data_IF_314407314131
#
_entry.id   IF_314407314131
#
_cell.length_a   1.000
_cell.length_b   1.000
_cell.length_c   1.000
_cell.angle_alpha   90.00
_cell.angle_beta   90.00
_cell.angle_gamma   90.00
#
_symmetry.space_group_name_H-M   'P 1'
#
loop_
_entity.id
_entity.type
_entity.pdbx_description
1 polymer ?
#
# COMPACT_ATOMS: atom_id res chain seq x y z
N UNK A 1 16.47 -40.85 7.04
CA UNK A 1 17.34 -39.85 7.68
C UNK A 1 17.18 -38.90 7.01
N UNK A 2 16.65 -37.78 8.05
CA UNK A 2 16.09 -36.46 7.16
C UNK A 2 17.09 -35.48 7.03
N UNK A 3 17.61 -35.21 5.87
CA UNK A 3 18.66 -34.10 5.35
C UNK A 3 17.90 -33.12 5.86
N UNK A 4 18.26 -32.50 7.16
CA UNK A 4 18.62 -31.29 7.51
C UNK A 4 18.86 -30.24 6.05
N UNK A 5 17.68 -29.15 6.08
CA UNK A 5 18.15 -28.26 4.65
C UNK A 5 18.90 -27.22 5.83
N UNK A 6 20.06 -27.03 4.83
CA UNK A 6 21.52 -25.74 5.64
C UNK A 6 20.39 -24.53 5.53
N UNK A 7 20.21 -24.00 6.53
CA UNK A 7 19.72 -22.07 6.57
C UNK A 7 21.11 -21.59 5.94
N UNK A 8 20.60 -20.83 5.02
CA UNK A 8 21.59 -19.91 4.07
C UNK A 8 21.92 -18.93 4.35
N UNK A 9 22.25 -18.65 5.79
CA UNK A 9 22.36 -17.61 6.16
C UNK A 9 23.67 -17.03 6.02
N UNK A 10 23.80 -15.20 5.31
CA UNK A 10 25.47 -15.07 5.23
C UNK A 10 25.69 -14.73 6.37
N UNK A 11 27.20 -15.28 6.59
CA UNK A 11 27.99 -15.36 8.21
C UNK A 11 28.22 -13.94 7.70
N UNK A 12 27.91 -13.15 8.78
CA UNK A 12 28.04 -11.64 9.03
C UNK A 12 29.06 -12.00 10.14
N UNK A 13 30.41 -11.17 10.18
CA UNK A 13 31.21 -10.58 11.40
C UNK A 13 31.02 -9.75 12.09
N UNK A 14 31.55 -9.76 12.83
CA UNK A 14 32.03 -8.51 14.10
C UNK A 14 30.67 -7.60 14.18
N UNK A 15 31.21 -6.36 14.31
CA UNK A 15 30.59 -5.17 14.47
C UNK A 15 28.79 -5.60 13.51
N UNK A 16 29.03 -5.93 12.45
CA UNK A 16 28.19 -5.88 11.18
C UNK A 16 27.56 -6.76 12.17
N UNK A 17 27.56 -8.28 12.39
CA UNK A 17 26.85 -8.94 13.12
C UNK A 17 25.87 -8.14 14.17
N UNK A 18 26.74 -7.55 14.95
CA UNK A 18 25.86 -6.74 15.94
C UNK A 18 25.21 -6.05 15.76
N UNK A 19 25.05 -5.33 15.08
CA UNK A 19 24.58 -4.10 14.16
C UNK A 19 22.86 -4.94 13.34
N UNK A 20 23.42 -5.64 12.78
CA UNK A 20 22.13 -6.88 12.28
C UNK A 20 21.64 -7.24 13.30
N UNK A 21 21.70 -8.00 14.70
CA UNK A 21 21.29 -8.01 15.90
C UNK A 21 20.40 -7.33 16.36
N UNK A 22 21.02 -6.16 16.53
CA UNK A 22 20.43 -5.39 17.19
C UNK A 22 18.65 -4.58 15.85
N UNK A 23 19.49 -4.77 14.86
CA UNK A 23 18.33 -4.38 13.78
C UNK A 23 16.84 -5.60 13.63
N UNK A 24 17.30 -6.35 14.37
CA UNK A 24 16.59 -7.64 14.23
C UNK A 24 15.73 -7.91 15.83
N UNK A 25 15.61 -6.97 16.20
CA UNK A 25 15.46 -7.00 17.25
C UNK A 25 13.85 -6.54 17.55
N UNK A 26 13.40 -5.76 16.60
CA UNK A 26 12.30 -5.51 16.49
C UNK A 26 11.63 -6.31 15.41
N UNK A 27 10.80 -7.60 16.16
CA UNK A 27 10.25 -8.19 15.24
C UNK A 27 8.53 -7.62 14.48
N UNK A 28 9.04 -7.24 13.19
CA UNK A 28 7.89 -6.19 12.74
C UNK A 28 6.84 -7.67 11.66
N UNK A 29 5.49 -7.21 12.55
CA UNK A 29 4.58 -7.98 12.38
C UNK A 29 3.57 -6.98 11.54
N UNK A 30 3.02 -7.05 10.29
CA UNK A 30 3.13 -6.39 9.25
C UNK A 30 1.62 -6.54 8.91
N UNK A 31 0.49 -6.10 9.17
CA UNK A 31 -0.38 -5.99 8.19
C UNK A 31 -0.74 -5.48 6.86
N UNK A 32 -0.33 -6.25 5.98
CA UNK A 32 -1.12 -6.02 4.38
C UNK A 32 -2.62 -5.59 3.86
N UNK A 33 -2.79 -4.44 3.64
CA UNK A 33 -4.37 -3.92 3.47
C UNK A 33 -4.15 -3.69 1.84
N UNK A 34 -4.93 -4.16 0.53
CA UNK A 34 -4.89 -4.08 -0.71
C UNK A 34 -6.59 -3.83 -0.96
N UNK A 35 -6.33 -2.72 -1.93
CA UNK A 35 -7.54 -2.50 -2.67
C UNK A 35 -8.75 -2.34 -2.06
N UNK A 36 -8.71 -0.97 -1.15
CA UNK A 36 -9.77 -0.64 -0.63
C UNK A 36 -10.45 0.36 -1.20
N UNK A 37 -10.58 0.74 -2.76
CA UNK A 37 -11.13 1.74 -3.42
C UNK A 37 -12.68 2.31 -2.91
N UNK A 38 -11.74 3.03 -2.05
CA UNK A 38 -12.93 4.24 -1.33
C UNK A 38 -13.28 5.03 -2.85
N UNK A 39 -14.95 5.07 -2.95
CA UNK A 39 -16.30 4.89 -1.61
C UNK A 39 -16.63 3.23 -1.50
N UNK A 40 -16.16 2.79 -2.83
CA UNK A 40 -17.05 1.28 -2.98
C UNK A 40 -16.48 0.08 -2.22
N UNK A 41 -15.34 0.74 -1.09
CA UNK A 41 -14.97 -0.90 -0.17
C UNK A 41 -16.32 -1.76 0.03
N UNK A 42 -15.59 -2.91 0.18
CA UNK A 42 -16.39 -3.95 0.42
C UNK A 42 -16.66 -3.77 2.01
N UNK A 43 -17.80 -3.83 2.15
CA UNK A 43 -18.80 -3.70 3.73
C UNK A 43 -17.79 -4.92 4.75
N UNK A 44 -17.24 -4.49 5.93
CA UNK A 44 -16.72 -5.46 7.19
C UNK A 44 -15.18 -5.57 6.70
N UNK A 45 -14.83 -4.84 5.45
CA UNK A 45 -13.28 -5.31 5.18
C UNK A 45 -12.21 -4.40 6.34
N UNK A 46 -13.18 -3.37 6.61
CA UNK A 46 -12.11 -2.79 8.13
C UNK A 46 -12.19 -3.46 9.19
N UNK A 47 -13.30 -4.31 9.69
CA UNK A 47 -13.67 -4.98 10.59
C UNK A 47 -12.41 -6.50 10.53
N UNK A 48 -12.63 -7.22 9.58
CA UNK A 48 -11.94 -8.02 9.37
C UNK A 48 -10.29 -7.65 9.86
N UNK A 49 -10.03 -6.40 8.97
CA UNK A 49 -8.40 -5.91 9.18
C UNK A 49 -8.29 -5.34 10.86
N UNK A 50 -9.03 -4.72 11.39
CA UNK A 50 -8.94 -4.53 13.00
C UNK A 50 -8.64 -5.85 13.12
N UNK A 51 -9.51 -7.07 12.38
CA UNK A 51 -9.77 -8.40 13.52
C UNK A 51 -8.11 -9.06 13.51
N UNK A 52 -7.52 -8.69 12.11
CA UNK A 52 -6.45 -9.51 11.67
C UNK A 52 -5.24 -8.42 12.40
N UNK A 53 -5.30 -7.70 12.57
CA UNK A 53 -4.20 -6.60 13.61
C UNK A 53 -4.18 -7.28 14.48
N UNK A 54 -5.19 -7.47 15.60
CA UNK A 54 -5.00 -7.96 16.55
C UNK A 54 -4.76 -9.39 16.91
N UNK A 55 -5.45 -10.29 16.25
CA UNK A 55 -5.14 -11.41 16.80
C UNK A 55 -3.59 -12.04 16.26
N UNK A 56 -2.88 -11.34 15.18
CA UNK A 56 -1.66 -11.36 14.96
C UNK A 56 -0.71 -10.40 15.76
N UNK A 57 -1.06 -9.56 16.75
CA UNK A 57 -0.18 -8.88 17.03
C UNK A 57 0.45 -7.32 16.38
N UNK A 58 -0.11 -7.14 15.07
CA UNK A 58 0.80 -6.30 14.30
C UNK A 58 1.10 -5.18 14.77
N UNK A 59 2.41 -4.76 14.10
CA UNK A 59 3.16 -3.18 14.52
C UNK A 59 3.34 -2.47 13.78
N UNK A 60 2.86 -2.77 12.32
CA UNK A 60 3.25 -2.02 11.03
C UNK A 60 2.02 -2.33 10.32
N UNK A 61 1.70 -0.79 9.40
CA UNK A 61 0.49 -1.21 8.77
C UNK A 61 0.73 -0.78 6.93
N UNK A 62 0.83 -1.47 6.03
CA UNK A 62 1.15 -0.96 4.78
C UNK A 62 -0.18 -0.91 3.96
N UNK A 63 -0.84 -0.28 3.38
CA UNK A 63 -1.70 -0.72 1.80
C UNK A 63 -0.90 -0.22 0.74
N UNK A 64 -1.58 -1.35 0.19
CA UNK A 64 -0.62 -1.49 -1.21
C UNK A 64 -1.43 -1.33 -2.31
N UNK A 65 -1.87 0.44 -2.05
CA UNK A 65 -2.24 0.81 -3.53
C UNK A 65 -4.11 0.25 -3.51
N UNK A 66 -4.60 1.75 -4.78
CA UNK A 66 -5.91 1.35 -4.75
C UNK A 66 -6.99 1.66 -3.39
N UNK A 67 -6.53 2.48 -2.83
CA UNK A 67 -6.79 3.55 -1.77
C UNK A 67 -8.04 3.94 -2.08
N UNK A 68 -8.66 4.79 -3.15
CA UNK A 68 -9.37 5.10 -4.04
C UNK A 68 -9.84 4.77 -5.23
N UNK A 69 -10.85 4.43 -5.73
CA UNK A 69 -11.12 4.03 -6.88
C UNK A 69 -10.78 4.87 -8.20
N UNK A 70 -11.26 6.05 -7.91
CA UNK A 70 -11.16 7.31 -8.69
C UNK A 70 -11.96 6.74 -10.38
N UNK A 71 -13.19 6.69 -10.03
CA UNK A 71 -13.89 5.57 -11.03
C UNK A 71 -14.08 6.49 -12.33
N UNK A 72 -14.78 7.93 -11.73
CA UNK A 72 -14.80 9.25 -12.43
C UNK A 72 -14.08 9.38 -13.19
N UNK A 73 -12.59 9.27 -13.23
CA UNK A 73 -11.55 9.81 -13.82
C UNK A 73 -11.01 8.41 -14.89
N UNK A 74 -11.57 6.94 -14.70
CA UNK A 74 -11.13 6.11 -15.51
C UNK A 74 -10.56 6.14 -16.91
N UNK A 75 -10.04 5.44 -17.69
CA UNK A 75 -9.73 5.54 -19.05
C UNK A 75 -10.57 4.60 -19.62
N UNK A 76 -11.30 3.19 -18.37
CA UNK A 76 -12.31 2.79 -19.13
C UNK A 76 -13.95 3.38 -18.94
N UNK A 77 -14.83 2.65 -20.09
CA UNK A 77 -16.64 3.45 -20.28
C UNK A 77 -16.88 3.87 -18.62
N UNK A 78 -17.47 4.99 -18.16
CA UNK A 78 -17.97 5.32 -17.01
C UNK A 78 -19.07 5.18 -16.76
N UNK A 79 -19.62 4.75 -15.66
CA UNK A 79 -21.28 4.33 -15.54
C UNK A 79 -22.06 5.76 -15.44
N UNK A 80 -22.79 6.12 -16.62
CA UNK A 80 -23.53 7.33 -16.54
C UNK A 80 -24.42 7.86 -15.59
N UNK A 81 -24.90 6.82 -14.61
CA UNK A 81 -25.85 6.95 -13.14
C UNK A 81 -25.11 6.95 -12.36
N UNK A 82 -23.08 7.05 -12.52
CA UNK A 82 -21.90 6.63 -11.64
C UNK A 82 -21.97 8.36 -10.48
N UNK A 83 -20.97 8.10 -9.57
CA UNK A 83 -20.77 9.20 -9.05
C UNK A 83 -20.18 10.48 -9.61
N UNK A 84 -20.21 11.67 -9.83
CA UNK A 84 -19.62 12.48 -10.48
C UNK A 84 -18.50 12.60 -9.14
N UNK A 85 -16.85 12.75 -10.13
CA UNK A 85 -16.05 13.07 -9.43
C UNK A 85 -15.57 13.79 -8.30
N UNK A 86 -16.62 15.08 -7.62
CA UNK A 86 -16.93 15.44 -6.83
C UNK A 86 -17.40 14.96 -5.65
N UNK A 87 -18.42 14.72 -5.96
CA UNK A 87 -18.88 13.56 -5.02
C UNK A 87 -18.02 12.44 -4.82
N UNK A 88 -17.98 11.42 -5.23
CA UNK A 88 -17.31 10.22 -5.56
C UNK A 88 -15.58 10.38 -4.23
N UNK A 89 -15.20 11.54 -4.81
CA UNK A 89 -13.99 12.34 -4.17
C UNK A 89 -14.68 12.58 -2.42
N UNK A 90 -15.06 13.16 -2.05
CA UNK A 90 -15.80 13.50 -1.06
C UNK A 90 -16.22 12.33 -0.40
N UNK A 91 -16.96 11.58 -0.63
CA UNK A 91 -17.55 10.73 -0.56
C UNK A 91 -16.31 9.59 -0.16
N UNK A 92 -15.37 9.31 -0.79
CA UNK A 92 -14.15 8.98 -0.09
C UNK A 92 -13.25 9.07 1.13
N UNK A 93 -12.90 10.68 0.65
CA UNK A 93 -12.50 11.29 2.15
C UNK A 93 -13.46 10.82 3.40
N UNK A 94 -14.45 10.84 3.38
CA UNK A 94 -15.37 10.88 4.24
C UNK A 94 -15.40 9.26 5.00
N UNK A 95 -15.06 8.39 4.31
CA UNK A 95 -14.88 7.25 4.42
C UNK A 95 -13.70 6.50 4.74
N UNK A 96 -13.02 7.28 4.50
CA UNK A 96 -11.47 7.06 4.85
C UNK A 96 -10.88 7.22 6.15
N UNK A 97 -11.60 8.13 5.98
CA UNK A 97 -11.85 8.61 8.04
C UNK A 97 -11.88 7.98 9.20
N UNK A 98 -12.70 6.70 8.79
CA UNK A 98 -12.71 4.99 9.48
C UNK A 98 -11.24 4.50 9.89
N UNK A 99 -10.68 4.52 8.35
CA UNK A 99 -9.62 3.71 8.05
C UNK A 99 -8.62 4.43 8.62
N UNK A 100 -8.45 5.81 8.68
CA UNK A 100 -7.71 6.62 9.23
C UNK A 100 -7.49 6.54 10.90
N UNK A 101 -8.50 6.72 11.47
CA UNK A 101 -8.62 6.27 12.71
C UNK A 101 -8.29 5.00 13.24
N UNK A 102 -8.73 4.09 12.71
CA UNK A 102 -8.36 2.84 13.11
C UNK A 102 -6.32 2.66 12.69
N UNK A 103 -5.88 3.09 11.64
CA UNK A 103 -4.47 3.00 11.28
C UNK A 103 -3.84 4.66 11.10
N UNK A 104 -3.69 5.53 12.10
CA UNK A 104 -3.78 6.96 11.80
C UNK A 104 -2.06 6.96 11.58
N UNK A 105 -1.13 5.54 11.62
CA UNK A 105 -0.10 5.69 11.27
C UNK A 105 0.27 4.43 10.01
N UNK A 106 0.36 4.85 9.04
CA UNK A 106 0.75 3.47 7.45
C UNK A 106 0.76 4.33 6.83
N UNK A 107 1.82 3.34 5.81
CA UNK A 107 2.45 3.70 4.46
C UNK A 107 1.81 3.09 3.87
N UNK A 108 1.89 3.86 2.58
CA UNK A 108 0.57 3.62 1.21
C UNK A 108 1.50 3.65 -0.11
N UNK A 109 1.45 2.58 -0.66
CA UNK A 109 1.65 2.35 -2.03
C UNK A 109 0.97 3.01 -2.99
N UNK A 110 1.39 3.26 -4.06
CA UNK A 110 0.39 3.94 -4.91
C UNK A 110 0.08 2.77 -6.04
N UNK A 111 -1.18 2.84 -6.33
CA UNK A 111 -1.66 1.75 -7.19
C UNK A 111 -2.04 2.29 -7.93
N UNK A 112 -2.87 1.63 -9.50
CA UNK A 112 -3.25 2.15 -10.65
C UNK A 112 -4.17 3.27 -10.43
N UNK A 113 -5.19 2.94 -9.68
CA UNK A 113 -6.14 4.23 -9.14
C UNK A 113 -5.72 5.09 -8.71
N UNK A 114 -5.07 4.90 -7.60
CA UNK A 114 -4.32 6.37 -6.73
C UNK A 114 -3.58 7.23 -8.25
N UNK A 115 -3.01 7.02 -9.20
CA UNK A 115 -2.13 7.22 -10.09
C UNK A 115 -3.36 7.83 -11.30
N UNK A 116 -4.18 7.71 -11.29
CA UNK A 116 -5.17 7.97 -12.95
C UNK A 116 -4.94 9.29 -12.62
N UNK A 117 -4.85 9.92 -11.82
CA UNK A 117 -5.26 11.63 -11.67
C UNK A 117 -3.71 12.43 -11.92
N UNK A 118 -2.88 11.61 -11.35
CA UNK A 118 -1.41 12.23 -12.02
C UNK A 118 -1.16 11.62 -13.01
N UNK A 119 -1.42 10.63 -13.76
CA UNK A 119 -1.14 10.57 -15.33
C UNK A 119 -2.32 11.22 -16.25
N UNK A 120 -3.59 11.89 -16.17
CA UNK A 120 -4.19 12.61 -16.42
C UNK A 120 -3.52 14.05 -16.58
N UNK A 121 -3.41 14.40 -15.42
CA UNK A 121 -2.46 15.65 -15.35
C UNK A 121 -1.19 15.68 -16.68
N UNK A 122 -0.15 15.07 -16.14
CA UNK A 122 0.54 14.78 -17.00
C UNK A 122 0.27 14.92 -18.58
N UNK A 123 -0.26 13.53 -18.99
CA UNK A 123 -1.31 13.88 -19.95
C UNK A 123 -1.77 15.05 -21.06
N UNK A 124 -2.45 15.80 -19.92
CA UNK A 124 -2.77 17.43 -19.88
C UNK A 124 -1.60 18.28 -20.12
N UNK A 125 -0.48 17.73 -20.13
CA UNK A 125 0.81 18.59 -19.65
C UNK A 125 0.61 19.73 -18.22
N UNK A 126 0.22 19.40 -17.51
CA UNK A 126 -0.17 20.21 -16.20
C UNK A 126 1.02 20.00 -15.42
N UNK A 127 1.85 20.62 -14.82
CA UNK A 127 2.92 20.22 -13.93
C UNK A 127 2.88 20.12 -12.68
N UNK A 128 3.09 19.25 -12.37
CA UNK A 128 3.31 18.22 -11.07
C UNK A 128 3.16 19.19 -9.71
N UNK A 129 3.83 20.46 -9.77
CA UNK A 129 3.86 21.54 -8.52
C UNK A 129 2.22 21.99 -8.19
N UNK A 130 1.15 21.64 -9.60
CA UNK A 130 -0.28 22.30 -9.35
C UNK A 130 -1.07 20.86 -8.87
N UNK A 131 -0.32 20.04 -8.28
CA UNK A 131 -1.26 18.65 -8.12
C UNK A 131 -1.06 18.62 -6.84
N UNK A 132 -1.65 18.47 -5.47
CA UNK A 132 -1.77 18.23 -4.29
C UNK A 132 -1.34 16.93 -3.72
N UNK A 133 -0.34 17.16 -2.72
CA UNK A 133 -0.22 15.53 -2.34
C UNK A 133 -1.14 14.82 -1.76
N UNK A 134 -1.34 13.65 -1.91
CA UNK A 134 -2.46 12.53 -1.70
C UNK A 134 -2.50 13.00 -0.12
N UNK A 135 -2.13 13.06 0.45
CA UNK A 135 -2.17 13.13 2.73
C UNK A 135 -3.30 13.70 3.02
N UNK A 136 -2.84 15.30 1.72
CA UNK A 136 -3.69 16.63 1.52
C UNK A 136 -4.68 16.31 1.11
N UNK A 137 -4.95 15.69 0.24
CA UNK A 137 -6.29 15.43 -0.46
C UNK A 137 -7.13 14.57 0.35
N UNK A 138 -6.20 13.48 0.67
CA UNK A 138 -6.99 12.36 1.75
C UNK A 138 -7.55 12.63 3.42
N UNK A 139 -7.01 14.01 3.68
CA UNK A 139 -7.08 14.27 4.67
C UNK A 139 -6.39 13.17 5.62
N UNK A 140 -5.70 12.12 5.35
CA UNK A 140 -5.19 11.52 6.16
C UNK A 140 -3.18 12.22 6.20
N UNK A 141 -3.02 13.01 7.21
CA UNK A 141 -1.61 14.00 7.19
C UNK A 141 0.05 12.48 7.54
N UNK A 142 -0.26 11.62 8.32
CA UNK A 142 0.22 10.75 9.12
C UNK A 142 0.61 9.10 7.97
N UNK A 143 0.07 9.60 7.23
CA UNK A 143 -0.01 8.20 5.98
C UNK A 143 1.41 8.56 4.93
N UNK A 144 2.30 7.89 5.04
CA UNK A 144 3.44 8.00 4.08
C UNK A 144 2.98 7.34 3.06
N UNK A 145 2.70 8.14 1.68
CA UNK A 145 2.49 7.51 -0.29
C UNK A 145 4.00 7.53 -0.52
N UNK A 146 4.37 6.58 -1.17
CA UNK A 146 5.21 5.90 -1.90
C UNK A 146 4.75 5.39 -3.21
N UNK A 147 6.24 4.80 -4.07
CA UNK A 147 5.87 3.55 -4.59
C UNK A 147 6.24 2.71 -4.14
N UNK A 148 7.37 2.35 -3.48
CA UNK A 148 7.19 0.72 -2.63
C UNK A 148 8.03 1.12 -1.10
N UNK A 149 7.78 -0.26 -0.71
CA UNK A 149 8.27 0.12 0.81
C UNK A 149 9.27 -1.19 1.28
N UNK A 150 10.58 -1.03 2.03
CA UNK A 150 11.05 -2.39 2.18
C UNK A 150 11.24 -2.54 3.69
N UNK A 151 10.28 -3.83 4.30
CA UNK A 151 10.46 -4.34 5.70
C UNK A 151 11.17 -5.47 5.79
N UNK A 152 12.42 -5.97 6.86
CA UNK A 152 12.97 -6.99 6.74
C UNK A 152 13.33 -7.82 5.70
N UNK A 153 14.04 -7.27 4.39
CA UNK A 153 13.89 -7.89 3.05
C UNK A 153 12.73 -8.06 2.31
N UNK A 154 11.47 -7.43 2.55
CA UNK A 154 10.60 -7.86 1.50
C UNK A 154 10.23 -6.84 1.33
N UNK A 155 9.65 -6.46 -0.48
CA UNK A 155 9.54 -5.02 -0.82
C UNK A 155 7.76 -5.18 -0.99
N UNK A 156 7.33 -4.25 -0.24
CA UNK A 156 5.80 -4.27 -0.53
C UNK A 156 5.33 -3.15 -1.65
N UNK A 157 4.77 -3.38 -2.96
CA UNK A 157 4.08 -2.63 -4.34
C UNK A 157 2.75 -2.83 -4.45
N UNK A 158 2.19 -2.23 -5.08
CA UNK A 158 1.05 -2.28 -5.89
C UNK A 158 1.35 -3.46 -6.92
N UNK A 159 0.74 -4.36 -7.52
CA UNK A 159 1.05 -5.34 -8.53
C UNK A 159 1.04 -4.88 -10.06
N UNK A 160 0.55 -3.66 -10.47
CA UNK A 160 -0.09 -2.52 -11.59
C UNK A 160 0.29 -3.02 -13.02
N UNK A 161 1.81 -4.27 -12.73
CA UNK A 161 1.73 -4.42 -14.44
C UNK A 161 2.09 -5.69 -14.85
N UNK A 162 0.76 -6.44 -15.08
CA UNK A 162 0.08 -7.34 -15.16
C UNK A 162 0.91 -9.15 -14.83
N UNK A 163 1.66 -8.59 -13.77
CA UNK A 163 2.58 -9.96 -13.38
C UNK A 163 1.95 -10.34 -11.83
N UNK A 164 1.56 -11.44 -11.97
CA UNK A 164 1.92 -11.79 -10.30
C UNK A 164 2.67 -11.54 -9.53
N UNK A 165 2.35 -11.72 -8.02
CA UNK A 165 3.85 -11.57 -6.99
C UNK A 165 4.81 -12.29 -7.52
N UNK A 166 4.82 -13.31 -8.16
CA UNK A 166 6.06 -14.54 -8.64
C UNK A 166 6.60 -13.77 -9.71
N UNK A 167 6.03 -12.57 -10.53
CA UNK A 167 6.70 -12.53 -11.86
C UNK A 167 7.72 -11.57 -11.31
N UNK A 168 6.86 -10.27 -10.27
CA UNK A 168 7.72 -9.05 -9.61
C UNK A 168 9.11 -9.68 -9.23
N UNK A 169 8.67 -10.68 -8.17
CA UNK A 169 9.65 -11.17 -7.53
C UNK A 169 10.83 -11.65 -8.47
N UNK A 170 10.48 -12.06 -9.35
CA UNK A 170 11.66 -12.98 -9.97
C UNK A 170 12.52 -11.80 -11.16
N UNK A 171 11.80 -10.81 -11.67
CA UNK A 171 12.38 -9.45 -12.09
C UNK A 171 13.06 -8.58 -11.06
N UNK A 172 12.45 -8.63 -10.05
CA UNK A 172 13.23 -7.52 -8.96
C UNK A 172 14.18 -8.13 -8.47
N UNK A 173 14.47 -9.77 -8.15
CA UNK A 173 15.47 -10.60 -7.38
C UNK A 173 15.00 -10.60 -5.90
N UNK A 174 13.80 -10.14 -5.44
CA UNK A 174 13.42 -9.75 -4.03
C UNK A 174 12.20 -10.78 -3.63
N UNK A 175 11.98 -10.76 -2.53
CA UNK A 175 10.41 -11.22 -1.97
C UNK A 175 9.65 -9.93 -2.62
N UNK A 176 8.11 -10.03 -2.27
CA UNK A 176 7.60 -9.12 -2.85
C UNK A 176 5.86 -9.90 -2.25
N UNK A 177 4.91 -8.81 -1.81
CA UNK A 177 4.05 -9.06 -1.57
C UNK A 177 2.65 -8.51 -2.12
#
# INVERSE_FOLDING_TARGET
MSKQKKDFRPRLRGNVKKAYNNLVKVENRVLVIGDTHEPFCLDGYLEFCLNQYSIHNCNKVIFIGDIIDSHYSSYHESDADGLGGKAELELAVKKLKKWYKAFPNADVTLGNHDRIIIRKAQSSNIPSKWIKEFSEVLETPNWRFVTDVYIDGVRYVHGDKSSAAKTAAKRDMVSTV
#
